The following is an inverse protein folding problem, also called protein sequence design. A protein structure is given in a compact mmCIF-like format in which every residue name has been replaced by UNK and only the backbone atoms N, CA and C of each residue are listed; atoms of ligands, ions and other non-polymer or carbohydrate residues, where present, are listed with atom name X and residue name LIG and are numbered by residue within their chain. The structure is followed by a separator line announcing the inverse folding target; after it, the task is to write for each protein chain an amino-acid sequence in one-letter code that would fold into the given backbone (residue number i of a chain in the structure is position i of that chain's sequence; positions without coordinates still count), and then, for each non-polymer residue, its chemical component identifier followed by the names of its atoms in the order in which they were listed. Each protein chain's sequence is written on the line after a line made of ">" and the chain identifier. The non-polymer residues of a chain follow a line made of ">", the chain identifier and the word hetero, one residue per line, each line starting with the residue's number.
data_IF_374635380982
#
_entry.id   IF_374635380982
#
_cell.length_a   1.000
_cell.length_b   1.000
_cell.length_c   1.000
_cell.angle_alpha   90.00
_cell.angle_beta   90.00
_cell.angle_gamma   90.00
#
_symmetry.space_group_name_H-M   'P 1'
#
loop_
_entity.id
_entity.type
_entity.pdbx_description
1 polymer ?
#
# COMPACT_ATOMS: atom_id res chain seq x y z
N UNK A 1 -13.07 16.02 1.99
CA UNK A 1 -12.24 16.32 2.52
C UNK A 1 -10.79 15.60 2.90
N UNK A 2 -9.94 15.82 3.03
CA UNK A 2 -8.33 15.41 3.65
C UNK A 2 -7.55 16.79 4.31
N UNK A 3 -7.48 16.04 5.35
CA UNK A 3 -6.65 16.91 6.73
C UNK A 3 -5.00 15.73 6.69
N UNK A 4 -4.05 16.34 6.29
CA UNK A 4 -2.72 15.98 6.57
C UNK A 4 -2.03 16.51 8.11
N UNK A 5 -1.46 15.68 8.92
CA UNK A 5 -0.77 15.92 10.29
C UNK A 5 0.60 15.67 10.15
N UNK A 6 1.44 16.33 10.76
CA UNK A 6 2.99 16.05 10.90
C UNK A 6 3.15 16.43 12.19
N UNK A 7 3.89 15.43 13.02
CA UNK A 7 4.35 15.26 14.05
C UNK A 7 6.31 14.90 13.82
N UNK A 8 6.72 16.32 14.09
CA UNK A 8 7.86 16.34 13.80
C UNK A 8 8.88 15.90 14.92
N UNK A 9 8.35 15.69 15.93
CA UNK A 9 8.80 14.69 17.36
C UNK A 9 9.14 13.26 17.36
N UNK A 10 7.78 12.56 16.14
CA UNK A 10 7.45 11.38 16.44
C UNK A 10 8.42 10.68 15.28
N UNK A 11 8.53 11.74 13.86
CA UNK A 11 8.55 11.37 12.76
C UNK A 11 7.64 10.52 12.48
N UNK A 12 6.36 10.95 12.70
CA UNK A 12 4.82 10.88 12.32
C UNK A 12 3.93 12.00 11.27
N UNK A 13 3.81 11.43 9.81
CA UNK A 13 2.30 11.90 9.37
C UNK A 13 1.13 11.27 9.37
N UNK A 14 -0.09 11.52 9.14
CA UNK A 14 -1.50 11.00 9.28
C UNK A 14 -2.14 11.92 8.16
N UNK A 15 -2.57 10.90 7.35
CA UNK A 15 -3.65 11.22 6.15
C UNK A 15 -5.01 10.41 6.78
N UNK A 16 -5.81 11.69 6.84
CA UNK A 16 -7.02 11.88 7.33
C UNK A 16 -8.47 11.96 6.23
N UNK A 17 -8.87 10.83 5.47
CA UNK A 17 -9.56 11.54 4.36
C UNK A 17 -11.00 11.09 4.93
N UNK A 18 -12.17 11.98 5.01
CA UNK A 18 -13.53 11.96 4.31
C UNK A 18 -14.09 12.16 3.16
N UNK A 19 -14.82 11.08 2.79
CA UNK A 19 -15.10 10.63 1.12
C UNK A 19 -16.51 10.68 1.35
N UNK A 20 -17.40 11.74 0.62
CA UNK A 20 -19.20 11.87 0.88
C UNK A 20 -19.35 11.75 -0.65
N UNK A 21 -20.36 10.91 -1.06
CA UNK A 21 -21.10 10.96 -2.25
C UNK A 21 -22.09 11.87 -2.05
N UNK A 22 -21.79 12.99 -3.05
CA UNK A 22 -22.98 14.61 -2.70
C UNK A 22 -23.98 14.49 -3.86
N UNK A 23 -23.92 13.31 -4.71
CA UNK A 23 -24.63 13.34 -5.53
C UNK A 23 -26.08 12.64 -5.21
N UNK A 24 -26.71 12.89 -6.26
CA UNK A 24 -28.54 11.64 -6.07
C UNK A 24 -28.62 10.66 -6.08
N UNK A 25 -27.80 10.41 -6.33
CA UNK A 25 -27.17 8.65 -6.64
C UNK A 25 -26.68 7.18 -6.02
N UNK A 26 -26.44 6.31 -5.92
CA UNK A 26 -25.69 5.24 -5.97
C UNK A 26 -24.28 5.34 -6.51
N UNK A 27 -23.24 5.83 -6.22
CA UNK A 27 -21.83 6.03 -7.03
C UNK A 27 -20.72 4.99 -6.84
N UNK A 28 -20.30 4.38 -7.78
CA UNK A 28 -18.95 3.23 -7.41
C UNK A 28 -18.24 3.85 -6.95
N UNK A 29 -17.35 3.73 -5.56
CA UNK A 29 -16.55 3.90 -4.81
C UNK A 29 -15.15 3.01 -5.08
N UNK A 30 -14.13 3.32 -5.32
CA UNK A 30 -12.35 3.13 -5.47
C UNK A 30 -11.27 3.97 -5.53
N UNK A 31 -10.83 3.65 -4.47
CA UNK A 31 -9.96 4.48 -3.83
C UNK A 31 -8.84 3.43 -3.40
N UNK A 32 -7.35 4.24 -3.92
CA UNK A 32 -6.01 3.91 -3.90
C UNK A 32 -5.06 4.99 -3.54
N UNK A 33 -3.94 4.41 -2.05
CA UNK A 33 -3.41 5.54 -1.89
C UNK A 33 -1.89 4.67 -2.38
N UNK A 34 -1.61 5.62 -3.19
CA UNK A 34 -0.32 4.90 -3.82
C UNK A 34 0.74 5.91 -3.52
N UNK A 35 1.61 4.68 -2.62
CA UNK A 35 2.74 5.31 -1.69
C UNK A 35 4.03 4.43 -2.16
N UNK A 36 4.81 5.40 -2.38
CA UNK A 36 5.81 4.74 -3.69
C UNK A 36 7.10 5.51 -3.22
N UNK A 37 8.22 4.04 -2.73
CA UNK A 37 9.37 4.08 -2.53
C UNK A 37 10.49 4.10 -3.72
N UNK A 38 11.30 4.72 -4.00
CA UNK A 38 12.63 5.06 -4.36
C UNK A 38 13.81 4.92 -3.83
N UNK A 39 14.96 5.35 -4.31
CA UNK A 39 16.76 5.01 -4.09
C UNK A 39 16.38 6.43 -2.98
N UNK A 40 17.48 6.31 -1.89
CA UNK A 40 18.04 5.21 -1.72
C UNK A 40 17.31 4.31 -0.53
N UNK A 41 15.76 4.64 -0.34
CA UNK A 41 15.11 3.72 0.49
C UNK A 41 15.20 2.11 -0.24
N UNK A 42 14.90 2.35 -1.59
CA UNK A 42 14.83 1.17 -2.55
C UNK A 42 16.49 0.68 -2.90
N UNK A 43 17.23 -0.22 -2.31
CA UNK A 43 18.25 -1.03 -2.82
C UNK A 43 18.42 -2.61 -2.33
N UNK A 44 19.11 -3.10 -2.80
CA UNK A 44 18.81 -4.48 -2.53
C UNK A 44 19.10 -5.16 -1.20
N UNK A 45 18.90 -3.79 -0.25
CA UNK A 45 18.79 -4.28 1.55
C UNK A 45 17.31 -3.56 1.95
N UNK A 46 16.61 -3.67 0.92
CA UNK A 46 14.99 -3.34 1.34
C UNK A 46 14.61 -4.55 1.36
N UNK A 47 13.88 -4.42 1.99
CA UNK A 47 12.35 -5.66 2.82
C UNK A 47 11.49 -5.04 2.91
N UNK A 48 10.06 -5.81 2.70
CA UNK A 48 8.98 -5.46 2.24
C UNK A 48 8.68 -6.36 3.83
N UNK A 49 7.63 -6.09 4.63
CA UNK A 49 6.84 -7.09 5.76
C UNK A 49 5.50 -6.57 5.79
N UNK A 50 4.79 -7.35 5.58
CA UNK A 50 2.98 -7.15 5.85
C UNK A 50 2.65 -8.46 6.42
N UNK A 51 2.68 -8.34 7.67
CA UNK A 51 2.30 -9.54 8.49
C UNK A 51 0.58 -9.86 7.84
N UNK A 52 0.25 -11.01 7.89
CA UNK A 52 -0.91 -11.89 8.23
C UNK A 52 -1.51 -11.89 6.71
N UNK A 53 -2.61 -12.96 6.73
CA UNK A 53 -2.90 -13.07 5.01
C UNK A 53 -2.43 -13.69 4.29
N UNK A 54 -2.90 -14.00 3.06
CA UNK A 54 -2.26 -14.23 1.93
C UNK A 54 -1.72 -13.48 0.94
N UNK A 55 -0.21 -13.65 0.42
CA UNK A 55 0.00 -12.87 -0.78
C UNK A 55 -0.21 -13.43 -2.03
N UNK A 56 -0.69 -12.81 -3.30
CA UNK A 56 -0.87 -13.64 -4.93
C UNK A 56 -0.22 -12.55 -5.51
N UNK A 57 0.09 -13.15 -6.87
CA UNK A 57 0.44 -12.47 -8.26
C UNK A 57 -0.54 -12.33 -8.68
N UNK A 58 -0.87 -11.01 -9.48
CA UNK A 58 -1.85 -10.53 -10.12
C UNK A 58 -1.62 -11.23 -11.45
N UNK A 59 -0.52 -11.47 -12.27
CA UNK A 59 -0.84 -12.87 -13.32
C UNK A 59 0.60 -13.82 -13.12
N UNK A 60 0.83 -14.12 -14.05
CA UNK A 60 1.62 -15.70 -14.07
C UNK A 60 2.98 -15.00 -13.52
N UNK A 61 3.45 -13.94 -14.37
CA UNK A 61 4.63 -13.63 -14.69
C UNK A 61 4.50 -13.00 -12.53
N UNK A 62 3.92 -12.41 -12.04
CA UNK A 62 3.80 -12.02 -10.78
C UNK A 62 4.73 -13.35 -9.37
N UNK A 63 3.08 -13.88 -9.92
CA UNK A 63 3.05 -15.60 -9.44
C UNK A 63 4.08 -16.33 -9.36
N UNK A 64 5.01 -16.31 -10.61
CA UNK A 64 6.47 -17.22 -10.72
C UNK A 64 7.38 -16.07 -9.67
N UNK A 65 7.19 -14.84 -9.36
CA UNK A 65 7.95 -14.19 -8.52
C UNK A 65 7.41 -13.89 -7.43
N UNK A 66 6.70 -14.67 -6.85
CA UNK A 66 5.78 -15.16 -5.25
C UNK A 66 7.11 -14.85 -3.98
N UNK A 67 8.07 -16.20 -4.75
CA UNK A 67 8.59 -16.46 -3.47
C UNK A 67 9.68 -15.65 -3.35
N UNK A 68 10.25 -14.35 -3.91
CA UNK A 68 10.57 -13.43 -3.79
C UNK A 68 9.63 -11.77 -3.38
N UNK A 69 8.65 -11.58 -3.18
CA UNK A 69 7.76 -10.38 -2.75
C UNK A 69 8.24 -9.85 -1.73
N UNK A 70 8.75 -10.21 -0.90
CA UNK A 70 9.56 -9.53 0.69
C UNK A 70 10.80 -8.64 0.23
N UNK A 71 11.62 -9.07 -0.90
CA UNK A 71 12.78 -8.58 -1.68
C UNK A 71 12.85 -7.48 -2.37
N UNK A 72 13.37 -6.33 -2.28
CA UNK A 72 13.64 -5.26 -3.64
C UNK A 72 15.26 -6.02 -4.09
N UNK A 73 15.08 -6.71 -4.78
CA UNK A 73 16.61 -6.82 -6.51
C UNK A 73 16.97 -5.78 -6.81
N UNK A 74 18.04 -5.80 -7.44
CA UNK A 74 18.99 -5.10 -8.20
C UNK A 74 17.64 -3.94 -9.56
N UNK A 75 18.26 -3.15 -10.06
CA UNK A 75 17.42 -3.29 -11.31
C UNK A 75 18.13 -3.55 -12.21
N UNK A 76 17.28 -3.79 -13.42
CA UNK A 76 17.57 -4.82 -14.72
C UNK A 76 17.08 -4.07 -15.62
N UNK A 77 17.41 -4.21 -16.79
CA UNK A 77 17.27 -3.48 -18.07
C UNK A 77 15.81 -4.14 -18.73
N UNK A 78 15.55 -5.48 -19.08
CA UNK A 78 14.50 -6.71 -19.57
C UNK A 78 13.69 -6.56 -18.43
N UNK A 79 13.60 -6.04 -17.44
CA UNK A 79 12.27 -6.41 -16.17
C UNK A 79 10.95 -5.77 -16.55
N UNK A 80 10.27 -6.37 -16.42
CA UNK A 80 8.81 -6.30 -16.37
C UNK A 80 8.23 -5.87 -15.27
N UNK A 81 7.02 -4.92 -14.85
CA UNK A 81 6.61 -4.89 -13.59
C UNK A 81 5.55 -6.16 -13.01
N UNK A 82 5.74 -6.53 -11.46
CA UNK A 82 5.10 -7.09 -10.61
C UNK A 82 4.38 -6.98 -9.89
N UNK A 83 3.31 -7.49 -9.59
CA UNK A 83 2.16 -7.01 -8.84
C UNK A 83 1.59 -7.77 -7.84
N UNK A 84 1.47 -7.81 -6.82
CA UNK A 84 1.27 -8.68 -5.96
C UNK A 84 -0.16 -8.10 -4.81
N UNK A 85 -1.06 -8.96 -4.68
CA UNK A 85 -2.14 -8.46 -3.65
C UNK A 85 -2.08 -9.00 -2.29
N UNK A 86 -2.19 -8.42 -1.66
CA UNK A 86 -1.91 -9.22 -0.13
C UNK A 86 -3.56 -8.98 0.64
N UNK A 87 -3.57 -9.70 1.03
CA UNK A 87 -5.03 -9.64 2.01
C UNK A 87 -4.74 -9.51 3.37
N UNK A 88 -4.35 -8.35 4.11
CA UNK A 88 -3.71 -7.70 5.50
C UNK A 88 -4.74 -8.70 6.56
N UNK A 89 -3.93 -8.61 8.09
CA UNK A 89 -4.90 -9.15 9.07
C UNK A 89 -4.73 -7.43 9.91
N UNK A 90 -6.26 -7.30 9.94
CA UNK A 90 -6.20 -5.95 11.35
C UNK A 90 -6.40 -6.32 12.73
N UNK A 91 -5.46 -5.74 13.21
CA UNK A 91 -5.76 -5.60 14.84
C UNK A 91 -6.68 -5.65 15.38
N UNK A 92 -5.94 -5.70 16.86
CA UNK A 92 -7.43 -5.27 17.47
C UNK A 92 -8.46 -4.49 17.65
N UNK A 93 -7.48 -3.26 16.87
CA UNK A 93 -8.44 -1.40 16.87
C UNK A 93 -8.57 -1.76 15.32
N UNK A 94 -8.35 -2.36 14.23
CA UNK A 94 -9.62 -2.37 13.48
C UNK A 94 -8.56 -2.04 11.75
N UNK A 95 -6.59 -1.74 12.36
CA UNK A 95 -5.57 -1.54 11.67
C UNK A 95 -5.09 -2.64 10.99
N UNK A 96 -4.55 -2.34 9.68
CA UNK A 96 -2.83 -3.49 9.19
C UNK A 96 -2.21 -2.47 9.11
N UNK A 97 -0.81 -3.52 9.24
CA UNK A 97 0.41 -2.31 8.85
C UNK A 97 1.13 -2.56 7.70
N UNK A 98 2.18 -2.44 7.35
CA UNK A 98 2.77 -2.73 6.37
C UNK A 98 4.45 -1.98 6.74
N UNK A 99 5.36 -2.76 6.56
CA UNK A 99 6.41 -1.81 6.89
C UNK A 99 7.69 -2.03 5.92
N UNK A 100 8.49 -1.09 5.38
CA UNK A 100 9.20 -1.04 4.41
C UNK A 100 10.47 -0.77 5.05
N UNK A 101 11.42 -1.80 5.06
CA UNK A 101 12.68 -1.48 6.01
C UNK A 101 14.25 -1.66 5.07
N UNK A 102 15.15 -0.96 5.47
CA UNK A 102 16.16 -0.94 4.56
C UNK A 102 17.83 -1.03 5.85
N UNK A 103 18.36 -1.67 6.29
CA UNK A 103 19.22 -2.42 7.59
C UNK A 103 20.37 -1.51 6.80
N UNK A 104 20.66 -1.57 5.63
CA UNK A 104 22.09 -0.44 5.48
C UNK A 104 22.02 0.90 5.35
N UNK A 105 20.64 1.25 4.95
CA UNK A 105 20.60 2.64 5.01
C UNK A 105 20.54 2.86 6.81
N UNK A 106 19.82 2.03 7.43
CA UNK A 106 19.35 2.20 9.44
C UNK A 106 18.02 2.86 8.84
N UNK A 107 16.91 2.87 8.18
CA UNK A 107 15.97 3.24 8.35
C UNK A 107 14.91 2.00 7.92
N UNK A 108 13.47 2.04 8.62
CA UNK A 108 12.09 1.47 8.21
C UNK A 108 10.95 2.91 8.32
N UNK A 109 9.85 1.99 7.30
CA UNK A 109 8.84 3.02 7.36
C UNK A 109 7.62 2.36 7.70
N UNK A 110 6.93 2.80 8.80
CA UNK A 110 5.69 1.91 9.05
C UNK A 110 4.66 2.51 8.46
N UNK A 111 4.01 1.50 7.75
CA UNK A 111 2.19 2.43 7.06
C UNK A 111 1.39 1.58 7.98
N UNK A 112 0.59 2.27 9.02
CA UNK A 112 -0.61 2.13 9.25
C UNK A 112 -1.86 2.25 9.01
N UNK A 113 -2.53 1.45 8.81
CA UNK A 113 -4.27 2.51 7.68
C UNK A 113 -5.50 1.41 8.28
N UNK A 114 -6.58 1.74 7.89
CA UNK A 114 -7.91 1.25 8.35
C UNK A 114 -8.14 -0.33 7.64
N UNK A 115 -8.28 -0.66 8.10
CA UNK A 115 -8.65 -2.06 7.26
C UNK A 115 -9.80 -2.49 6.50
N UNK A 116 -10.59 -2.06 7.80
CA UNK A 116 -12.05 -1.97 7.27
C UNK A 116 -12.94 -1.96 6.42
N UNK A 117 -12.31 -0.33 5.70
CA UNK A 117 -12.25 0.37 4.39
C UNK A 117 -11.16 0.29 3.52
N UNK A 118 -10.04 0.01 4.21
CA UNK A 118 -8.72 -0.35 2.74
C UNK A 118 -8.54 -1.84 2.96
N UNK A 119 -9.11 -2.57 2.73
CA UNK A 119 -9.31 -4.03 2.48
C UNK A 119 -8.08 -4.97 2.12
N UNK A 120 -7.49 -4.52 1.29
CA UNK A 120 -6.93 -4.35 -0.04
C UNK A 120 -5.47 -3.45 0.46
N UNK A 121 -4.04 -4.50 0.06
CA UNK A 121 -2.65 -4.02 -0.19
C UNK A 121 -2.16 -4.39 -1.00
N UNK A 122 -2.21 -3.68 -2.17
CA UNK A 122 -1.58 -3.73 -3.71
C UNK A 122 0.17 -3.46 -3.75
N UNK A 123 0.57 -4.75 -4.07
CA UNK A 123 2.50 -4.41 -3.92
C UNK A 123 3.01 -4.36 -5.42
N UNK A 124 3.27 -3.06 -5.63
CA UNK A 124 3.77 -3.19 -7.59
C UNK A 124 5.14 -2.47 -7.16
N UNK A 125 6.04 -3.54 -7.41
CA UNK A 125 7.36 -3.23 -8.18
C UNK A 125 7.58 -3.21 -9.66
N UNK A 126 8.50 -2.40 -10.16
CA UNK A 126 8.80 -1.93 -10.93
C UNK A 126 10.89 -1.97 -10.53
N UNK A 127 11.11 -2.94 -11.21
CA UNK A 127 13.16 -3.12 -11.27
C UNK A 127 13.54 -2.47 -12.34
N UNK A 128 12.77 -2.16 -13.44
CA UNK A 128 13.46 -1.50 -14.81
C UNK A 128 14.32 -0.48 -14.27
N UNK A 129 15.35 -0.36 -15.43
CA UNK A 129 16.62 0.77 -15.23
C UNK A 129 15.93 1.87 -15.51
N UNK A 130 16.48 3.00 -14.66
CA UNK A 130 15.41 4.68 -15.23
C UNK A 130 14.01 4.17 -14.34
N UNK A 131 13.57 3.23 -13.81
CA UNK A 131 12.22 3.68 -13.38
C UNK A 131 12.15 2.49 -12.07
N UNK A 132 13.22 2.15 -11.35
CA UNK A 132 12.92 1.79 -10.19
C UNK A 132 12.28 2.44 -9.11
N UNK A 133 11.34 1.98 -8.27
CA UNK A 133 10.23 1.99 -7.85
C UNK A 133 9.44 0.95 -7.10
N UNK A 134 9.05 0.74 -5.83
CA UNK A 134 8.23 -0.20 -5.44
C UNK A 134 6.80 0.92 -4.90
N UNK A 135 5.24 0.40 -5.04
CA UNK A 135 4.31 1.42 -4.67
C UNK A 135 4.26 0.18 -3.83
N UNK A 136 3.51 0.69 -2.29
CA UNK A 136 2.94 0.07 -1.74
C UNK A 136 1.55 0.50 -0.89
N UNK A 137 0.36 0.11 -1.66
CA UNK A 137 -0.58 0.51 -1.89
C UNK A 137 -1.86 0.55 -1.24
N UNK A 138 -2.24 0.92 -0.37
CA UNK A 138 -3.30 0.01 0.52
C UNK A 138 -4.77 0.92 -0.08
N UNK A 139 -5.95 0.32 -0.28
CA UNK A 139 -7.12 0.23 -1.22
C UNK A 139 -8.32 -0.28 -0.75
N UNK A 140 -9.16 0.03 -1.58
CA UNK A 140 -10.79 -0.66 -1.29
C UNK A 140 -11.13 -1.39 -2.52
N UNK A 141 -10.11 -1.48 -3.46
CA UNK A 141 -10.43 -2.36 -4.62
C UNK A 141 -8.69 -2.73 -5.21
N UNK A 142 -8.49 -3.78 -6.01
CA UNK A 142 -7.64 -4.56 -6.53
C UNK A 142 -8.24 -3.48 -7.84
N UNK A 143 -6.52 -2.87 -8.61
CA UNK A 143 -5.78 -2.52 -9.59
C UNK A 143 -6.73 -2.86 -11.14
N UNK A 144 -7.30 -4.03 -10.85
CA UNK A 144 -7.50 -4.76 -12.43
C UNK A 144 -8.66 -3.84 -12.79
N UNK A 145 -9.23 -2.51 -12.65
CA UNK A 145 -10.22 -1.91 -12.84
C UNK A 145 -11.36 -2.11 -12.52
N UNK A 146 -12.37 -0.46 -12.69
CA UNK A 146 -13.73 -1.55 -11.94
C UNK A 146 -14.37 -2.27 -13.08
N UNK A 147 -14.65 -2.74 -14.25
CA UNK A 147 -14.97 -3.71 -15.07
C UNK A 147 -14.87 -5.12 -14.32
N UNK A 148 -13.53 -5.13 -13.80
CA UNK A 148 -13.23 -6.83 -13.29
C UNK A 148 -13.98 -6.32 -11.56
N UNK A 149 -13.91 -5.60 -10.94
CA UNK A 149 -14.37 -5.53 -9.79
C UNK A 149 -16.03 -5.47 -9.67
N UNK A 150 -16.79 -4.90 -10.64
CA UNK A 150 -18.26 -5.36 -10.73
C UNK A 150 -18.81 -6.79 -11.19
N UNK A 151 -17.62 -7.43 -12.16
CA UNK A 151 -17.73 -8.58 -12.15
C UNK A 151 -17.79 -9.50 -11.22
N UNK A 152 -16.64 -9.34 -10.58
CA UNK A 152 -15.99 -10.17 -9.14
C UNK A 152 -17.13 -10.37 -8.24
N UNK A 153 -17.83 -9.32 -7.66
CA UNK A 153 -18.74 -8.52 -6.91
C UNK A 153 -17.87 -7.44 -5.95
N UNK A 154 -16.50 -7.22 -5.97
CA UNK A 154 -16.08 -6.76 -5.27
C UNK A 154 -16.39 -4.73 -5.63
N UNK A 155 -16.66 -4.59 -6.14
CA UNK A 155 -17.12 -3.13 -6.46
C UNK A 155 -17.89 -2.11 -5.34
N UNK A 156 -17.24 -1.23 -4.56
CA UNK A 156 -17.69 -1.35 -3.18
C UNK A 156 -18.69 0.35 -4.45
N UNK A 157 -19.75 1.08 -2.93
CA UNK A 157 -20.48 1.89 -3.46
C UNK A 157 -20.37 2.43 -2.44
N UNK A 158 -20.83 4.11 -2.45
CA UNK A 158 -21.60 4.98 -2.27
C UNK A 158 -23.66 5.60 -2.08
N UNK A 159 -24.08 5.52 -0.89
CA UNK A 159 -25.34 5.76 -1.31
C UNK A 159 -25.38 7.66 -1.08
N UNK A 160 -26.28 8.29 -1.72
CA UNK A 160 -26.33 9.38 -1.33
C UNK A 160 -26.13 10.08 -0.37
N UNK A 161 -25.32 10.96 0.17
CA UNK A 161 -24.57 11.46 1.59
C UNK A 161 -23.89 10.37 2.32
N UNK A 162 -23.74 9.31 1.64
CA UNK A 162 -22.91 8.43 2.66
C UNK A 162 -21.40 8.69 2.54
N UNK A 163 -21.04 8.78 3.52
CA UNK A 163 -19.63 9.06 3.98
C UNK A 163 -18.65 7.94 4.40
N UNK A 164 -17.22 7.82 3.59
CA UNK A 164 -16.25 6.85 4.41
C UNK A 164 -14.92 7.60 4.78
N UNK A 165 -14.51 6.96 6.24
CA UNK A 165 -13.44 8.07 6.46
C UNK A 165 -12.28 6.29 6.63
N UNK A 166 -11.23 6.58 5.63
CA UNK A 166 -9.62 6.56 5.72
C UNK A 166 -8.47 7.19 6.88
N UNK A 167 -7.79 5.73 7.55
CA UNK A 167 -6.92 6.83 8.22
C UNK A 167 -5.48 6.18 7.75
N UNK A 168 -4.59 7.14 7.61
CA UNK A 168 -3.65 6.56 7.34
C UNK A 168 -2.12 6.81 8.23
N UNK A 169 -1.15 5.92 8.84
CA UNK A 169 -0.27 6.85 9.85
C UNK A 169 0.83 6.44 9.07
N UNK A 170 1.59 7.18 8.97
CA UNK A 170 3.20 6.90 8.26
C UNK A 170 4.08 7.27 9.77
N UNK A 171 4.68 5.75 10.28
CA UNK A 171 5.81 6.65 10.90
C UNK A 171 7.20 6.47 9.97
N UNK A 172 8.56 7.07 10.69
CA UNK A 172 9.51 6.59 10.04
C UNK A 172 10.35 6.56 11.24
N UNK A 173 11.19 5.27 11.30
CA UNK A 173 12.16 4.78 12.26
C UNK A 173 13.78 4.62 12.26
N UNK A 174 14.34 5.10 12.85
CA UNK A 174 15.77 4.93 12.88
C UNK A 174 16.38 3.19 13.07
N UNK A 175 16.62 2.42 12.58
CA UNK A 175 17.26 1.43 13.40
C UNK A 175 19.05 1.10 13.91
N UNK A 176 19.06 2.66 13.57
CA UNK A 176 20.63 2.29 14.33
C UNK A 176 20.90 2.91 15.37
N UNK A 177 19.87 3.49 15.84
CA UNK A 177 19.48 4.49 16.63
C UNK A 177 20.49 5.05 17.36
N UNK A 178 20.55 6.43 17.80
CA UNK A 178 21.63 7.39 18.25
C UNK A 178 21.65 6.81 19.84
N UNK A 179 22.59 6.77 20.18
CA UNK A 179 23.08 5.88 21.92
C UNK A 179 22.40 7.37 22.49
#
# INVERSE_FOLDING_TARGET
>A
SRVIRLDVERNVFTIEDEIENRGLTRTPYMILYHMNYGYPMLNEGCVVEAPGGAVAGRDQHAQNGLHKWMQMELPADDMEEQCYYHMPSADADGFATYTASNSKLGIAVHVRYTAGTLPFLTEWKCRKSGVYALGLEPGNARVDGRGVAREDGSLQFLEPLERRFNRICVKIEDLIGNP
#
